data_IF_533101716346
#
_entry.id   IF_533101716346
#
_cell.length_a   1.000
_cell.length_b   1.000
_cell.length_c   1.000
_cell.angle_alpha   90.00
_cell.angle_beta   90.00
_cell.angle_gamma   90.00
#
_symmetry.space_group_name_H-M   'P 1'
#
loop_
_entity.id
_entity.type
_entity.pdbx_description
1 polymer ?
#
# COMPACT_ATOMS: atom_id res chain seq x y z
N UNK A 1 9.53 13.65 -10.36
CA UNK A 1 7.99 13.02 -9.77
C UNK A 1 7.68 12.76 -8.50
N UNK A 2 6.96 13.09 -7.75
CA UNK A 2 7.22 12.46 -6.34
C UNK A 2 6.73 11.28 -6.33
N UNK A 3 6.82 9.91 -5.69
CA UNK A 3 6.37 8.71 -5.23
C UNK A 3 5.88 8.82 -3.97
N UNK A 4 4.46 8.07 -3.95
CA UNK A 4 3.97 7.84 -2.61
C UNK A 4 3.77 6.36 -2.36
N UNK A 5 4.17 6.09 -1.37
CA UNK A 5 3.97 4.26 -0.52
C UNK A 5 3.24 4.23 0.24
N UNK A 6 2.59 2.74 0.65
CA UNK A 6 1.72 2.83 2.01
C UNK A 6 2.30 1.90 2.73
N UNK A 7 2.14 1.71 4.21
CA UNK A 7 2.75 1.03 5.18
C UNK A 7 1.60 0.98 6.25
N UNK A 8 0.93 -0.14 6.22
CA UNK A 8 -0.21 -0.06 7.46
C UNK A 8 -0.04 -1.38 8.67
N UNK A 9 -0.97 -1.28 9.12
CA UNK A 9 -1.28 -2.74 10.28
C UNK A 9 -2.13 -3.78 9.17
N UNK A 10 -2.20 -4.99 9.16
CA UNK A 10 -2.90 -5.83 8.73
C UNK A 10 -4.52 -6.17 9.36
N UNK A 11 -4.92 -5.32 10.70
CA UNK A 11 -5.85 -5.07 10.97
C UNK A 11 -6.46 -3.83 11.03
N UNK A 12 -6.80 -3.16 9.99
CA UNK A 12 -7.34 -1.75 10.00
C UNK A 12 -8.85 -1.71 9.41
N UNK A 13 -9.96 -1.43 9.87
CA UNK A 13 -11.56 -1.93 9.96
C UNK A 13 -12.01 -0.56 10.07
N UNK A 14 -11.75 0.38 10.24
CA UNK A 14 -12.35 2.11 11.00
C UNK A 14 -12.71 2.98 9.38
N UNK A 15 -14.07 3.16 9.17
CA UNK A 15 -14.45 3.89 8.10
C UNK A 15 -13.81 5.36 7.95
N UNK A 16 -13.55 5.71 9.52
CA UNK A 16 -12.72 7.03 9.60
C UNK A 16 -11.32 7.31 9.00
N UNK A 17 -10.53 6.09 8.86
CA UNK A 17 -9.54 5.57 8.65
C UNK A 17 -9.46 5.96 6.90
N UNK A 18 -10.02 5.51 6.66
CA UNK A 18 -10.66 5.53 4.89
C UNK A 18 -10.80 6.96 4.75
N UNK A 19 -11.35 7.52 5.39
CA UNK A 19 -11.92 9.02 4.85
C UNK A 19 -10.86 9.78 5.12
N UNK A 20 -9.77 9.48 6.27
CA UNK A 20 -8.93 10.81 6.15
C UNK A 20 -7.48 10.10 5.24
N UNK A 21 -7.74 8.79 5.15
CA UNK A 21 -6.68 8.35 3.97
C UNK A 21 -6.92 8.83 2.47
N UNK A 22 -8.31 9.19 2.07
CA UNK A 22 -8.69 9.16 0.78
C UNK A 22 -8.62 10.62 0.69
N UNK A 23 -8.49 12.05 1.94
CA UNK A 23 -8.19 13.14 1.95
C UNK A 23 -6.84 14.07 2.07
N UNK A 24 -5.67 12.73 2.64
CA UNK A 24 -4.87 13.29 2.37
C UNK A 24 -3.74 12.52 1.28
N UNK A 25 -4.79 11.38 0.76
CA UNK A 25 -4.07 11.33 -1.06
C UNK A 25 -4.13 12.13 -1.97
N UNK A 26 -5.46 12.66 -1.43
CA UNK A 26 -6.13 13.93 -2.67
C UNK A 26 -5.59 15.04 -2.63
N UNK A 27 -5.32 15.37 -1.22
CA UNK A 27 -4.02 16.31 -1.26
C UNK A 27 -2.82 16.14 -1.55
N UNK A 28 -1.85 14.99 -1.72
CA UNK A 28 -0.93 14.98 -2.14
C UNK A 28 -0.83 14.84 -4.30
N UNK A 29 -2.39 14.55 -4.59
CA UNK A 29 -2.33 14.76 -5.89
C UNK A 29 -2.20 15.97 -6.08
N UNK A 30 -3.11 16.88 -5.47
CA UNK A 30 -2.97 18.46 -5.68
C UNK A 30 -1.75 18.78 -5.52
N UNK A 31 -1.12 18.59 -5.11
CA UNK A 31 0.45 18.80 -4.69
C UNK A 31 1.16 18.40 -5.70
N UNK A 32 0.51 17.11 -6.52
CA UNK A 32 1.92 17.20 -7.82
C UNK A 32 2.10 15.45 -7.57
N UNK A 33 1.66 14.76 -6.66
CA UNK A 33 1.59 13.33 -6.67
C UNK A 33 0.95 12.41 -7.45
N UNK A 34 1.53 11.90 -8.47
CA UNK A 34 1.00 11.33 -9.20
C UNK A 34 0.98 9.67 -9.62
N UNK A 35 2.03 9.48 -8.64
CA UNK A 35 2.70 7.50 -8.33
C UNK A 35 2.44 7.51 -6.92
N UNK A 36 1.40 6.50 -7.10
CA UNK A 36 1.37 5.66 -6.05
C UNK A 36 1.67 4.16 -5.73
N UNK A 37 2.39 3.66 -4.98
CA UNK A 37 2.81 2.25 -4.42
C UNK A 37 2.16 1.58 -3.53
N UNK A 38 1.03 0.89 -3.49
CA UNK A 38 0.45 -0.07 -2.80
C UNK A 38 0.77 -1.48 -2.67
N UNK A 39 0.89 -1.51 -1.12
CA UNK A 39 1.52 -3.13 -0.90
C UNK A 39 0.09 -3.75 -1.26
N UNK A 40 0.52 -5.42 -1.00
CA UNK A 40 -0.47 -6.27 -1.11
C UNK A 40 -1.13 -7.23 0.06
N UNK A 41 -0.46 -6.43 1.42
CA UNK A 41 -0.81 -7.48 2.07
C UNK A 41 -1.11 -6.68 3.27
N UNK A 42 -2.61 -7.22 3.44
CA UNK A 42 -3.26 -6.75 5.09
C UNK A 42 -4.56 -5.72 4.47
N UNK A 43 -4.86 -5.15 5.47
CA UNK A 43 -6.65 -4.55 5.23
C UNK A 43 -6.21 -2.70 4.60
N UNK A 44 -5.15 -2.32 5.31
CA UNK A 44 -4.47 -0.82 5.11
C UNK A 44 -4.24 -0.72 3.42
N UNK A 45 -3.57 -1.95 3.34
CA UNK A 45 -2.93 -1.66 1.63
C UNK A 45 -4.29 -1.77 0.87
N UNK A 46 -4.92 -2.86 1.32
CA UNK A 46 -6.45 -2.90 0.42
C UNK A 46 -7.02 -1.62 0.53
N UNK A 47 -7.39 -0.96 1.86
CA UNK A 47 -8.13 0.28 1.91
C UNK A 47 -7.29 0.82 1.04
N UNK A 48 -5.85 1.38 1.31
CA UNK A 48 -5.30 2.33 0.09
C UNK A 48 -5.55 2.06 -1.76
N UNK A 49 -5.44 0.66 -1.79
CA UNK A 49 -5.88 0.43 -3.61
C UNK A 49 -6.69 0.82 -3.60
N UNK A 50 -8.14 0.10 -2.97
CA UNK A 50 -9.50 1.33 -3.06
C UNK A 50 -9.50 2.55 -3.18
N UNK A 51 -9.14 3.44 -2.10
CA UNK A 51 -8.87 4.59 -2.44
C UNK A 51 -8.31 5.48 -3.47
N UNK A 52 -7.11 4.61 -3.72
CA UNK A 52 -6.19 5.19 -4.41
C UNK A 52 -7.42 4.95 -6.56
N UNK A 53 -8.41 3.58 -6.58
CA UNK A 53 -8.96 3.25 -7.49
C UNK A 53 -10.11 4.62 -7.73
N UNK A 54 -10.71 4.77 -6.73
CA UNK A 54 -11.55 5.73 -6.87
C UNK A 54 -11.09 6.75 -7.55
N UNK A 55 -10.40 7.34 -6.31
CA UNK A 55 -9.66 8.87 -6.93
C UNK A 55 -9.25 9.20 -8.25
N UNK A 56 -8.64 7.97 -8.93
CA UNK A 56 -8.38 7.40 -10.22
C UNK A 56 -9.49 7.75 -11.47
N UNK A 57 -10.64 7.27 -10.81
CA UNK A 57 -12.00 7.82 -11.36
C UNK A 57 -11.96 9.46 -11.76
N UNK A 58 -11.45 10.09 -10.77
CA UNK A 58 -11.30 11.83 -10.69
C UNK A 58 -10.29 12.44 -11.75
N UNK A 59 -9.06 11.74 -11.31
CA UNK A 59 -7.56 11.99 -11.42
C UNK A 59 -6.94 11.43 -12.63
N UNK A 60 -7.44 11.23 -13.62
CA UNK A 60 -7.02 9.98 -14.33
C UNK A 60 -5.43 10.14 -14.78
N UNK A 61 -4.64 10.84 -14.73
CA UNK A 61 -3.03 10.89 -15.14
C UNK A 61 -2.48 9.82 -13.70
N UNK A 62 -3.39 10.06 -12.33
CA UNK A 62 -2.81 8.95 -11.62
C UNK A 62 -1.91 7.72 -12.07
N UNK A 63 -1.26 7.08 -11.37
CA UNK A 63 -0.21 5.60 -12.40
C UNK A 63 0.05 5.00 -10.54
N UNK A 64 -1.36 3.83 -10.75
CA UNK A 64 -1.10 2.94 -9.10
C UNK A 64 -0.03 1.59 -9.87
N UNK A 65 0.51 1.31 -8.98
CA UNK A 65 1.50 0.11 -8.93
C UNK A 65 1.33 -0.78 -7.83
N UNK A 66 0.84 -1.85 -7.71
CA UNK A 66 0.72 -2.75 -6.53
C UNK A 66 1.88 -3.71 -6.66
N UNK A 67 2.28 -3.81 -5.08
CA UNK A 67 3.95 -4.38 -4.66
C UNK A 67 3.52 -5.95 -4.42
N UNK A 68 3.60 -7.23 -5.10
CA UNK A 68 3.27 -8.17 -4.88
C UNK A 68 4.65 -8.86 -4.70
N UNK A 69 4.65 -10.23 -3.61
CA UNK A 69 6.05 -10.80 -3.38
C UNK A 69 5.67 -12.45 -4.01
N UNK A 70 4.90 -12.64 -4.90
CA UNK A 70 4.74 -14.16 -5.77
C UNK A 70 3.54 -13.68 -6.52
N UNK A 71 3.43 -14.98 -7.53
CA UNK A 71 2.57 -14.58 -8.69
C UNK A 71 1.17 -15.09 -8.03
N UNK A 72 2.01 -15.86 -7.11
CA UNK A 72 -0.03 -16.94 -6.77
C UNK A 72 -0.48 -15.61 -5.69
N UNK A 73 -0.21 -14.48 -5.10
CA UNK A 73 -0.66 -13.85 -4.92
C UNK A 73 -1.75 -13.23 -5.21
N UNK A 74 -1.75 -13.11 -6.85
CA UNK A 74 -2.41 -12.48 -7.63
C UNK A 74 -3.60 -13.11 -7.80
N UNK A 75 -3.61 -14.47 -7.92
CA UNK A 75 -5.00 -15.52 -8.03
C UNK A 75 -5.35 -15.54 -6.69
N UNK A 76 -5.09 -15.20 -5.69
CA UNK A 76 -6.11 -15.31 -4.13
C UNK A 76 -6.87 -14.03 -4.24
N UNK A 77 -6.80 -13.40 -4.87
CA UNK A 77 -7.81 -11.73 -4.76
C UNK A 77 -8.32 -12.17 -5.62
N UNK A 78 -8.53 -12.90 -6.75
CA UNK A 78 -10.05 -12.99 -8.00
C UNK A 78 -10.73 -13.94 -7.66
N UNK A 79 -12.06 -13.49 -7.58
CA UNK A 79 -12.97 -14.10 -7.15
C UNK A 79 -13.89 -14.24 -8.41
N UNK A 80 -14.35 -15.61 -8.51
CA UNK A 80 -14.91 -16.75 -9.68
C UNK A 80 -16.36 -16.72 -9.21
N UNK A 81 -17.12 -16.75 -10.28
CA UNK A 81 -18.77 -17.18 -9.80
C UNK A 81 -18.88 -18.73 -10.07
N UNK A 82 -20.00 -19.86 -10.09
CA UNK A 82 -20.29 -20.74 -9.74
C UNK A 82 -20.30 -21.55 -11.26
N UNK A 83 -19.68 -20.77 -12.16
CA UNK A 83 -19.50 -21.03 -13.62
C UNK A 83 -18.04 -20.76 -14.17
N UNK A 84 -17.30 -20.52 -12.93
CA UNK A 84 -15.90 -20.47 -13.48
C UNK A 84 -15.74 -18.46 -14.26
N UNK A 85 -16.91 -17.85 -14.05
CA UNK A 85 -16.24 -16.35 -14.42
C UNK A 85 -15.94 -15.39 -13.96
N UNK A 86 -14.94 -14.41 -13.90
CA UNK A 86 -14.39 -13.81 -13.19
C UNK A 86 -15.68 -12.72 -12.87
N UNK A 87 -15.19 -12.75 -11.67
CA UNK A 87 -16.95 -11.52 -11.26
C UNK A 87 -15.69 -10.72 -10.45
N UNK A 88 -14.58 -10.18 -9.83
CA UNK A 88 -13.55 -9.67 -9.28
C UNK A 88 -11.94 -10.07 -9.55
N UNK A 89 -11.72 -8.53 -9.91
CA UNK A 89 -10.27 -8.86 -10.46
C UNK A 89 -9.92 -7.32 -9.90
N UNK A 90 -9.25 -7.50 -8.49
CA UNK A 90 -8.69 -6.23 -8.05
C UNK A 90 -7.33 -5.74 -8.26
N UNK A 91 -6.60 -6.17 -9.17
CA UNK A 91 -5.38 -5.99 -10.32
C UNK A 91 -5.63 -5.19 -11.35
N UNK A 92 -7.20 -5.17 -11.95
CA UNK A 92 -7.33 -5.15 -13.53
C UNK A 92 -7.36 -3.94 -13.91
N UNK A 93 -6.41 -3.68 -14.70
CA UNK A 93 -5.86 -2.17 -15.39
C UNK A 93 -4.56 -1.96 -14.57
N UNK A 94 -4.06 -2.55 -13.43
CA UNK A 94 -3.07 -2.12 -12.52
C UNK A 94 -1.77 -2.70 -12.97
N UNK A 95 -1.16 -1.79 -12.95
CA UNK A 95 1.02 -2.48 -12.76
C UNK A 95 1.12 -3.37 -11.84
N UNK A 96 1.48 -4.14 -11.73
CA UNK A 96 2.46 -4.68 -10.70
C UNK A 96 3.62 -5.18 -10.66
N UNK A 97 4.42 -4.97 -9.32
CA UNK A 97 5.80 -4.84 -9.29
C UNK A 97 5.91 -6.24 -8.27
N UNK A 98 7.10 -6.79 -8.82
CA UNK A 98 7.38 -7.84 -7.59
C UNK A 98 9.16 -7.44 -7.64
N UNK A 99 9.72 -7.43 -7.01
CA UNK A 99 11.25 -7.28 -6.40
C UNK A 99 11.78 -8.41 -6.11
N UNK A 100 12.74 -8.91 -7.41
CA UNK A 100 13.38 -9.92 -7.01
C UNK A 100 13.71 -9.88 -5.66
N UNK A 101 13.98 -10.82 -5.20
CA UNK A 101 14.54 -11.11 -3.68
C UNK A 101 14.77 -12.71 -3.68
N UNK A 102 16.22 -13.11 -3.10
CA UNK A 102 16.62 -14.45 -3.28
C UNK A 102 15.43 -15.18 -2.19
N UNK A 103 15.24 -16.62 -2.22
CA UNK A 103 14.52 -17.40 -1.22
C UNK A 103 14.68 -17.37 0.18
N UNK A 104 13.97 -16.37 0.71
CA UNK A 104 13.49 -15.59 1.72
C UNK A 104 12.15 -16.78 2.09
N UNK A 105 11.81 -16.47 3.60
CA UNK A 105 10.93 -17.06 4.28
C UNK A 105 9.83 -15.83 3.95
N UNK A 106 8.61 -16.27 3.29
CA UNK A 106 6.75 -15.46 3.29
C UNK A 106 7.40 -13.89 4.26
N UNK A 107 7.39 -14.04 5.37
CA UNK A 107 7.27 -13.08 6.51
C UNK A 107 8.57 -11.84 6.31
N UNK A 108 9.81 -13.04 5.45
CA UNK A 108 10.94 -11.67 5.50
C UNK A 108 10.77 -11.05 3.90
N UNK A 109 10.01 -11.49 3.07
CA UNK A 109 9.74 -11.17 1.86
C UNK A 109 9.22 -10.11 1.61
N UNK A 110 8.42 -10.37 2.80
CA UNK A 110 7.24 -8.86 3.21
C UNK A 110 8.43 -7.90 3.50
N UNK A 111 8.79 -8.24 4.37
CA UNK A 111 9.69 -7.39 5.19
C UNK A 111 10.81 -6.66 3.99
N UNK A 112 11.35 -7.22 3.33
CA UNK A 112 12.25 -6.72 2.04
C UNK A 112 11.59 -5.64 0.95
N UNK A 113 10.37 -6.62 0.83
CA UNK A 113 9.50 -5.78 0.00
C UNK A 113 9.41 -3.98 0.57
N UNK A 114 8.63 -4.69 1.27
CA UNK A 114 8.57 -3.14 2.24
C UNK A 114 9.39 -2.31 2.06
N UNK A 115 11.04 -2.61 2.47
CA UNK A 115 12.03 -1.77 2.85
C UNK A 115 12.34 -1.36 0.93
N UNK A 116 12.10 -1.99 0.12
CA UNK A 116 12.69 -1.51 -1.40
C UNK A 116 11.56 -0.34 -1.96
N UNK A 117 10.08 -0.86 -1.46
CA UNK A 117 9.14 0.44 -1.81
C UNK A 117 9.39 1.70 -1.03
N UNK A 118 9.93 1.68 -0.10
CA UNK A 118 9.82 2.42 0.62
C UNK A 118 11.37 3.36 0.37
N UNK A 119 12.35 2.42 -0.14
CA UNK A 119 13.67 3.46 -0.71
C UNK A 119 13.17 4.29 -2.51
N UNK A 120 12.23 3.12 -3.26
CA UNK A 120 11.86 4.18 -4.15
C UNK A 120 10.93 5.43 -4.31
N UNK A 121 10.49 5.86 -3.04
CA UNK A 121 9.76 6.62 -2.21
C UNK A 121 9.62 7.88 -1.96
N UNK A 122 9.43 9.16 -2.13
CA UNK A 122 9.70 10.23 -1.45
C UNK A 122 8.77 10.37 0.03
N UNK A 123 7.29 10.11 -0.15
CA UNK A 123 6.37 10.63 1.07
C UNK A 123 6.08 8.99 1.04
N UNK A 124 5.96 8.29 2.46
CA UNK A 124 5.17 6.95 3.20
C UNK A 124 3.66 7.68 4.15
N UNK A 125 2.79 7.46 3.40
CA UNK A 125 1.15 7.26 3.96
C UNK A 125 1.58 6.16 4.78
N UNK A 126 1.32 6.01 6.16
CA UNK A 126 0.82 5.08 7.34
C UNK A 126 -0.27 5.02 7.82
N UNK A 127 -0.16 3.85 8.90
CA UNK A 127 -1.41 3.13 9.84
C UNK A 127 -0.48 2.51 10.71
N UNK A 128 0.22 3.05 11.73
CA UNK A 128 1.33 2.54 12.48
C UNK A 128 1.42 3.23 13.78
N UNK A 129 1.22 2.24 14.49
CA UNK A 129 0.71 2.98 16.18
C UNK A 129 2.44 2.11 16.39
N UNK A 130 3.52 3.06 17.52
CA UNK A 130 4.26 3.38 17.00
C UNK A 130 5.14 2.80 18.24
N UNK A 131 4.12 2.59 19.74
CA UNK A 131 3.95 1.85 20.85
C UNK A 131 4.24 0.39 20.15
N UNK A 132 3.79 -0.47 19.70
CA UNK A 132 4.12 -1.72 19.54
C UNK A 132 5.24 -2.13 19.26
N UNK A 133 6.13 -3.08 20.40
CA UNK A 133 7.56 -3.53 20.28
C UNK A 133 7.59 -4.60 18.77
N UNK A 134 6.60 -5.36 18.29
CA UNK A 134 7.05 -5.87 17.45
C UNK A 134 5.80 -6.16 15.89
N UNK A 135 6.13 -5.49 15.12
CA UNK A 135 5.11 -5.15 14.26
C UNK A 135 5.95 -4.64 12.72
N UNK A 136 5.77 -5.39 12.16
CA UNK A 136 6.01 -4.85 10.57
C UNK A 136 6.18 -3.90 9.79
N UNK A 137 4.96 -3.66 9.91
CA UNK A 137 4.70 -2.16 9.71
C UNK A 137 5.70 -0.81 10.38
N UNK A 138 5.73 -1.00 11.72
CA UNK A 138 6.48 -0.04 12.29
C UNK A 138 8.33 -0.44 11.95
N UNK A 139 8.62 -1.60 11.69
CA UNK A 139 9.88 -1.73 11.03
C UNK A 139 9.47 -1.13 9.58
N UNK A 140 9.15 -0.93 9.31
CA UNK A 140 8.82 -0.06 7.66
C UNK A 140 9.06 1.29 7.72
N UNK A 141 8.20 1.53 8.91
CA UNK A 141 7.94 3.50 9.79
C UNK A 141 9.52 3.30 10.21
N UNK A 142 10.06 2.64 11.02
CA UNK A 142 11.56 3.05 11.28
C UNK A 142 12.85 3.06 10.58
N UNK A 143 12.62 2.60 9.47
CA UNK A 143 13.46 2.26 8.09
C UNK A 143 13.36 4.06 7.42
N UNK A 144 11.79 3.84 6.94
CA UNK A 144 11.70 5.20 6.27
C UNK A 144 11.66 6.58 7.18
N UNK A 145 11.82 6.44 8.44
CA UNK A 145 12.58 7.47 9.37
C UNK A 145 13.86 7.95 9.23
N UNK A 146 14.89 6.60 9.04
CA UNK A 146 16.13 6.40 9.29
C UNK A 146 16.78 6.59 7.75
N UNK A 147 15.52 6.59 6.91
CA UNK A 147 16.00 7.22 4.94
C UNK A 147 15.72 9.01 4.92
N UNK A 148 15.16 9.18 6.09
CA UNK A 148 14.73 10.76 6.08
C UNK A 148 13.47 11.03 5.22
N UNK A 149 12.90 10.06 4.53
CA UNK A 149 11.48 10.00 4.25
C UNK A 149 10.53 11.25 4.60
N UNK A 150 9.77 11.69 3.87
CA UNK A 150 8.68 12.56 4.51
C UNK A 150 7.68 11.33 4.80
N UNK A 151 6.94 11.17 6.14
CA UNK A 151 6.26 10.35 6.75
C UNK A 151 4.91 11.28 7.18
N UNK A 152 3.45 10.70 6.80
CA UNK A 152 2.18 10.94 7.37
C UNK A 152 1.91 9.61 7.32
N UNK A 153 1.27 9.82 9.11
CA UNK A 153 1.19 8.40 9.66
C UNK A 153 -0.26 8.90 10.43
N UNK A 154 -1.38 8.32 10.09
CA UNK A 154 -3.14 7.90 10.07
C UNK A 154 -3.26 7.68 11.53
N UNK A 155 -2.27 6.74 12.02
CA UNK A 155 -2.65 6.52 13.73
C UNK A 155 -2.82 7.51 14.92
N UNK A 156 -3.74 7.28 15.25
CA UNK A 156 -4.11 8.26 16.36
C UNK A 156 -4.47 7.44 17.97
N UNK A 157 -3.43 8.32 18.67
CA UNK A 157 -3.31 7.39 20.06
C UNK A 157 -4.65 7.96 20.92
N UNK A 158 -5.98 7.30 20.62
CA UNK A 158 -7.40 8.06 21.45
C UNK A 158 -7.88 6.43 22.30
#
# INVERSE_FOLDING_TARGET
>A
MSKCCFIGHRNVYKDIVRDNLKKVIEDEIKNGCMHFIVGSHGNFDSMALSVCKELKKIYQNIIIEVVITSLNSIKKHIEYDMFGKIVYEPYENINTIMYEIEQEYFKKKIIVSNKKMIEECDLLICYVDTSRVRSGAKIAYNYAKKLGKRIINLYTTK
#
